data_IF_508242632242
#
_entry.id   IF_508242632242
#
_cell.length_a   1.000
_cell.length_b   1.000
_cell.length_c   1.000
_cell.angle_alpha   90.00
_cell.angle_beta   90.00
_cell.angle_gamma   90.00
#
_symmetry.space_group_name_H-M   'P 1'
#
loop_
_entity.id
_entity.type
_entity.pdbx_description
1 polymer ?
#
# COMPACT_ATOMS: atom_id res chain seq x y z
N UNK A 1 11.76 -13.79 -2.38
CA UNK A 1 12.07 -12.82 -3.01
C UNK A 1 13.33 -11.94 -1.89
N UNK A 2 14.02 -11.33 -2.21
CA UNK A 2 15.14 -11.00 -1.38
C UNK A 2 15.49 -9.38 -1.54
N UNK A 3 15.03 -8.79 -0.80
CA UNK A 3 15.05 -7.34 -0.72
C UNK A 3 16.43 -6.77 -0.58
N UNK A 4 17.34 -6.16 -1.76
CA UNK A 4 18.31 -5.28 -1.33
C UNK A 4 18.86 -3.78 -1.48
N UNK A 5 19.91 -3.62 -0.23
CA UNK A 5 19.73 -2.57 0.18
C UNK A 5 19.81 -1.50 -1.17
N UNK A 6 19.87 -1.76 -2.18
CA UNK A 6 19.41 -0.81 -3.75
C UNK A 6 18.46 -0.51 -3.63
N UNK A 7 17.20 -1.69 -3.46
CA UNK A 7 15.51 -1.36 -3.46
C UNK A 7 15.63 -0.59 -2.25
N UNK A 8 15.59 -0.59 -1.30
CA UNK A 8 15.62 0.12 -0.58
C UNK A 8 16.01 1.69 -0.67
N UNK A 9 17.16 2.06 -1.31
CA UNK A 9 18.14 2.94 -1.36
C UNK A 9 16.95 3.66 -2.74
N UNK A 10 16.34 2.63 -3.53
CA UNK A 10 15.54 3.55 -4.97
C UNK A 10 14.09 3.98 -4.46
N UNK A 11 13.66 2.84 -2.92
CA UNK A 11 12.65 3.50 -2.71
C UNK A 11 12.03 4.82 -1.57
N UNK A 12 13.88 4.91 -0.74
CA UNK A 12 13.57 6.25 -0.32
C UNK A 12 14.21 7.12 -1.25
N UNK A 13 14.88 6.87 -2.55
CA UNK A 13 15.22 8.45 -3.17
C UNK A 13 14.26 8.71 -4.25
N UNK A 14 12.47 8.12 -3.98
CA UNK A 14 11.81 8.28 -4.22
C UNK A 14 11.06 9.75 -4.43
N UNK A 15 10.99 10.97 -5.07
CA UNK A 15 10.60 12.22 -4.10
C UNK A 15 8.95 11.70 -3.97
N UNK A 16 8.22 10.93 -4.32
CA UNK A 16 6.50 10.70 -3.68
C UNK A 16 6.51 9.89 -2.48
N UNK A 17 7.89 9.57 -2.70
CA UNK A 17 7.70 8.36 -0.76
C UNK A 17 9.08 9.12 0.07
N UNK A 18 9.23 10.48 0.09
CA UNK A 18 9.47 11.59 0.81
C UNK A 18 9.45 10.94 2.56
N UNK A 19 7.75 10.83 2.90
CA UNK A 19 7.18 10.86 4.12
C UNK A 19 8.56 9.54 4.87
N UNK A 20 8.78 8.90 4.46
CA UNK A 20 10.16 7.56 4.79
C UNK A 20 11.58 7.65 4.41
N UNK A 21 11.70 8.88 4.36
CA UNK A 21 13.36 8.75 3.92
C UNK A 21 13.82 8.88 5.69
N UNK A 22 13.36 9.29 6.75
CA UNK A 22 13.79 9.21 7.93
C UNK A 22 14.31 7.99 8.37
N UNK A 23 15.56 7.32 8.62
CA UNK A 23 16.03 6.06 9.05
C UNK A 23 15.77 5.38 10.38
N UNK A 24 15.37 6.90 11.11
CA UNK A 24 15.37 6.69 13.00
C UNK A 24 13.61 6.43 12.89
N UNK A 25 12.84 7.07 12.14
CA UNK A 25 11.27 6.94 12.22
C UNK A 25 10.83 5.47 11.38
N UNK A 26 11.82 5.47 10.07
CA UNK A 26 11.17 4.01 9.11
C UNK A 26 12.98 2.89 9.22
N UNK A 27 13.07 2.54 10.12
CA UNK A 27 14.29 1.92 10.07
C UNK A 27 14.14 0.45 8.85
N UNK A 28 15.51 0.13 7.89
CA UNK A 28 15.65 -0.62 7.14
C UNK A 28 14.41 -1.98 6.84
N UNK A 29 14.62 -2.76 8.42
CA UNK A 29 13.45 -3.79 8.53
C UNK A 29 11.80 -3.78 8.46
N UNK A 30 11.91 -2.38 8.53
CA UNK A 30 10.15 -1.96 8.45
C UNK A 30 9.96 -2.29 6.75
N UNK A 31 11.18 -1.77 6.18
CA UNK A 31 11.21 -1.01 4.39
C UNK A 31 10.86 -2.53 3.68
N UNK A 32 11.79 -3.37 4.39
CA UNK A 32 11.95 -4.65 3.72
C UNK A 32 10.84 -5.50 4.25
N UNK A 33 10.24 -5.68 5.25
CA UNK A 33 9.03 -5.97 5.14
C UNK A 33 8.03 -5.62 4.65
N UNK A 34 7.47 -4.37 4.35
CA UNK A 34 6.76 -3.35 3.74
C UNK A 34 7.00 -3.77 2.33
N UNK A 35 8.31 -4.20 1.54
CA UNK A 35 8.47 -4.72 0.00
C UNK A 35 8.48 -5.75 0.48
N UNK A 36 8.51 -6.86 1.10
CA UNK A 36 8.42 -8.32 0.95
C UNK A 36 6.60 -8.82 0.91
N UNK A 37 6.10 -7.95 2.03
CA UNK A 37 4.50 -7.88 1.48
C UNK A 37 4.24 -7.63 0.10
N UNK A 38 4.63 -6.62 -0.74
CA UNK A 38 4.31 -5.75 -1.47
C UNK A 38 4.91 -7.24 -2.99
N UNK A 39 5.90 -7.64 -2.98
CA UNK A 39 6.30 -8.48 -3.47
C UNK A 39 5.29 -9.85 -3.20
N UNK A 40 4.61 -10.12 -2.87
CA UNK A 40 3.33 -11.20 -2.75
C UNK A 40 2.37 -10.58 -3.49
N UNK A 41 1.58 -9.41 -3.11
CA UNK A 41 0.75 -9.53 -4.35
C UNK A 41 1.01 -8.56 -5.39
N UNK A 42 2.32 -8.29 -5.99
CA UNK A 42 2.65 -7.96 -7.15
C UNK A 42 3.31 -9.45 -7.58
N UNK A 43 3.01 -10.68 -7.13
CA UNK A 43 3.70 -11.89 -7.39
C UNK A 43 3.23 -12.65 -8.97
N UNK A 44 1.87 -12.35 -9.46
CA UNK A 44 1.58 -12.95 -10.37
C UNK A 44 2.64 -12.49 -11.85
N UNK A 45 2.61 -12.57 -12.91
CA UNK A 45 3.51 -12.87 -14.08
C UNK A 45 3.13 -11.55 -14.42
N UNK A 46 1.51 -10.93 -14.56
CA UNK A 46 1.13 -9.94 -14.93
C UNK A 46 1.87 -8.86 -14.48
N UNK A 47 2.59 -8.85 -13.91
CA UNK A 47 3.41 -7.52 -13.58
C UNK A 47 4.66 -7.26 -14.16
N UNK A 48 4.93 -8.79 -14.57
CA UNK A 48 6.26 -8.28 -15.23
C UNK A 48 7.52 -9.12 -14.58
N UNK A 49 8.48 -8.99 -15.12
CA UNK A 49 9.89 -9.39 -14.49
C UNK A 49 10.36 -8.06 -13.62
N UNK A 50 10.78 -8.13 -12.12
CA UNK A 50 10.95 -6.71 -11.39
C UNK A 50 12.71 -6.49 -11.77
N UNK A 51 12.50 -5.27 -12.05
CA UNK A 51 13.60 -4.23 -12.66
C UNK A 51 13.80 -2.86 -11.79
N UNK A 52 14.61 -2.56 -11.36
CA UNK A 52 15.02 -1.01 -10.31
C UNK A 52 15.07 0.27 -11.39
N UNK A 53 14.50 0.03 -12.67
CA UNK A 53 13.93 1.31 -13.32
C UNK A 53 12.94 2.20 -13.51
N UNK A 54 13.03 3.26 -14.20
CA UNK A 54 11.65 4.12 -13.90
C UNK A 54 10.71 3.66 -14.26
N UNK A 55 10.52 3.11 -15.44
CA UNK A 55 9.08 2.48 -16.34
C UNK A 55 9.00 1.32 -15.55
N UNK A 56 9.65 0.04 -14.97
CA UNK A 56 9.20 -0.89 -14.74
C UNK A 56 7.60 -1.03 -14.01
N UNK A 57 7.04 -2.03 -14.31
CA UNK A 57 5.33 -1.55 -13.84
C UNK A 57 5.49 -2.60 -12.14
N UNK A 58 6.06 -3.84 -12.32
CA UNK A 58 6.65 -4.47 -10.95
C UNK A 58 6.42 -3.76 -9.94
N UNK A 59 7.75 -2.78 -9.73
CA UNK A 59 8.30 -2.06 -8.90
C UNK A 59 7.47 -0.68 -8.72
N UNK A 60 7.01 0.15 -9.73
CA UNK A 60 6.28 1.23 -9.62
C UNK A 60 4.19 0.61 -8.91
N UNK A 61 4.41 -0.76 -8.97
CA UNK A 61 3.44 -1.18 -7.83
C UNK A 61 3.59 -1.69 -6.39
N UNK A 62 5.22 -2.17 -6.40
CA UNK A 62 5.57 -2.39 -5.33
C UNK A 62 5.61 -1.01 -4.69
N UNK A 63 6.54 -0.57 -4.79
CA UNK A 63 6.21 0.77 -3.95
C UNK A 63 5.40 1.71 -3.65
N UNK A 64 4.68 1.58 -4.27
CA UNK A 64 3.19 2.00 -3.42
C UNK A 64 2.56 1.07 -2.71
N UNK A 65 2.60 -0.06 -3.23
CA UNK A 65 1.42 -1.34 -2.02
C UNK A 65 2.35 -0.77 -0.72
N UNK A 66 4.03 -0.85 -0.68
CA UNK A 66 5.16 -0.75 0.61
C UNK A 66 5.05 0.81 1.37
N UNK A 67 4.55 1.95 0.79
CA UNK A 67 3.93 3.23 0.97
C UNK A 67 2.83 3.03 1.92
N UNK A 68 2.03 2.46 0.93
CA UNK A 68 0.48 1.81 1.66
C UNK A 68 0.71 1.76 3.26
N UNK A 69 1.04 0.15 2.60
CA UNK A 69 1.23 -0.85 3.90
C UNK A 69 2.07 0.22 5.25
N UNK A 70 2.83 0.87 5.24
CA UNK A 70 3.65 1.49 5.98
C UNK A 70 2.76 2.75 6.76
N UNK A 71 2.02 3.22 5.49
CA UNK A 71 1.14 4.74 6.44
C UNK A 71 0.09 4.03 7.04
N UNK A 72 -0.37 2.90 6.72
CA UNK A 72 -1.66 2.21 7.25
C UNK A 72 -1.60 1.68 8.31
N UNK A 73 -0.29 0.97 8.68
CA UNK A 73 -0.15 0.07 9.89
C UNK A 73 0.27 0.98 11.43
N UNK A 74 1.29 2.15 11.10
CA UNK A 74 2.36 2.78 11.20
C UNK A 74 1.90 4.11 11.37
N UNK A 75 0.77 4.84 11.13
CA UNK A 75 0.37 5.68 10.69
C UNK A 75 1.81 6.78 10.39
N UNK A 76 1.71 7.80 11.36
CA UNK A 76 2.77 9.34 11.70
C UNK A 76 4.11 8.97 12.47
N UNK A 77 3.73 7.62 13.01
CA UNK A 77 4.58 7.37 14.36
C UNK A 77 5.68 6.78 13.81
N UNK A 78 5.62 5.54 12.85
CA UNK A 78 6.43 4.90 12.04
C UNK A 78 6.85 3.65 13.25
N UNK A 79 8.16 3.69 13.50
CA UNK A 79 8.41 2.59 14.48
C UNK A 79 8.25 2.58 15.62
N UNK A 80 8.13 3.90 16.43
CA UNK A 80 8.01 3.89 17.85
C UNK A 80 6.15 3.71 17.92
N UNK A 81 5.67 3.82 16.75
CA UNK A 81 4.09 3.13 16.97
C UNK A 81 3.27 1.88 17.13
N UNK A 82 3.25 1.41 17.76
CA UNK A 82 2.31 0.04 18.06
C UNK A 82 1.48 0.16 16.47
N UNK A 83 1.53 -1.55 15.69
CA UNK A 83 0.84 -1.64 14.57
C UNK A 83 -0.97 -1.36 14.90
N UNK A 84 -1.45 -0.84 14.37
CA UNK A 84 -2.89 -1.29 14.16
C UNK A 84 -3.72 -2.12 14.39
N UNK A 85 -4.37 -3.11 15.55
CA UNK A 85 -4.62 -3.92 15.27
C UNK A 85 -6.04 -4.48 15.25
N UNK A 86 -6.83 -3.62 14.95
CA UNK A 86 -8.15 -3.31 14.53
C UNK A 86 -8.82 -3.33 13.50
N UNK A 87 -9.24 -4.25 13.40
CA UNK A 87 -9.95 -4.69 11.86
C UNK A 87 -11.08 -3.66 11.48
N UNK A 88 -10.69 -2.93 10.18
CA UNK A 88 -11.15 -2.09 9.48
C UNK A 88 -12.82 -2.38 8.89
N UNK A 89 -13.65 -1.74 9.55
CA UNK A 89 -15.31 -2.09 9.15
C UNK A 89 -16.08 -0.85 8.58
N UNK A 90 -16.25 -1.47 7.54
CA UNK A 90 -16.92 -0.06 6.59
C UNK A 90 -18.35 0.48 7.72
N UNK A 91 -18.23 1.56 8.02
CA UNK A 91 -19.42 2.15 8.89
C UNK A 91 -19.84 2.80 8.11
N UNK A 92 -20.97 3.07 7.15
CA UNK A 92 -21.55 4.03 6.62
C UNK A 92 -22.75 4.69 7.39
N UNK A 93 -22.50 5.60 7.82
CA UNK A 93 -23.39 6.70 8.28
C UNK A 93 -24.22 7.61 7.52
N UNK A 94 -25.46 7.83 7.90
CA UNK A 94 -26.66 8.74 7.42
C UNK A 94 -26.83 9.38 8.44
N UNK A 95 -27.18 10.55 8.64
CA UNK A 95 -28.06 11.55 9.38
C UNK A 95 -29.35 12.16 8.51
N UNK A 96 -30.37 11.43 9.58
CA UNK A 96 -31.83 11.74 9.24
C UNK A 96 -32.74 12.81 10.16
N UNK A 97 -32.31 13.93 10.25
CA UNK A 97 -32.37 14.92 10.98
C UNK A 97 -31.82 15.45 12.28
N UNK A 98 -32.45 15.20 13.25
CA UNK A 98 -31.21 15.20 14.45
C UNK A 98 -31.21 13.89 14.83
N UNK A 99 -31.18 12.87 14.34
CA UNK A 99 -30.95 11.41 14.47
C UNK A 99 -29.54 10.89 13.57
N UNK A 100 -28.55 10.49 14.25
CA UNK A 100 -27.72 9.47 13.64
C UNK A 100 -27.67 8.23 13.59
N UNK A 101 -27.88 7.71 12.30
CA UNK A 101 -28.08 6.21 12.83
C UNK A 101 -26.64 5.55 11.85
N UNK A 102 -26.02 4.70 12.18
CA UNK A 102 -24.63 4.06 12.24
C UNK A 102 -25.00 2.55 11.74
N UNK A 103 -25.52 2.00 10.77
CA UNK A 103 -25.69 0.39 10.47
C UNK A 103 -24.01 -0.23 9.72
N UNK A 104 -24.24 -1.53 10.43
CA UNK A 104 -22.73 -2.48 9.81
C UNK A 104 -23.17 -2.42 8.20
N UNK A 105 -22.77 -1.90 7.33
CA UNK A 105 -23.49 -2.52 5.70
C UNK A 105 -22.48 -3.32 5.41
N UNK A 106 -23.04 -4.31 4.98
CA UNK A 106 -22.29 -5.82 4.63
C UNK A 106 -21.63 -5.39 2.96
N UNK A 107 -21.66 -4.28 2.39
CA UNK A 107 -20.98 -4.38 1.02
C UNK A 107 -21.77 -2.84 0.67
N UNK A 108 -20.25 -1.84 0.80
CA UNK A 108 -19.82 -1.03 -0.34
C UNK A 108 -18.50 -1.42 -0.38
N UNK A 109 -18.03 -1.69 -1.46
CA UNK A 109 -16.19 -2.37 -1.86
C UNK A 109 -16.37 -3.46 -1.40
N UNK A 110 -15.36 -4.37 -1.83
CA UNK A 110 -15.11 -5.79 -1.03
C UNK A 110 -14.25 -5.11 0.22
N UNK A 111 -14.23 -5.60 1.53
CA UNK A 111 -13.61 -5.18 2.54
C UNK A 111 -12.00 -5.37 2.67
N UNK A 112 -11.74 -5.87 1.45
CA UNK A 112 -10.38 -6.04 1.39
C UNK A 112 -10.07 -4.87 0.14
N UNK A 113 -10.18 -4.94 -0.57
CA UNK A 113 -10.35 -3.31 -1.56
C UNK A 113 -10.69 -2.14 -1.19
N UNK A 114 -11.33 -2.04 0.16
CA UNK A 114 -11.87 -0.64 0.82
C UNK A 114 -10.04 -0.53 1.77
N UNK A 115 -9.36 -0.82 2.26
CA UNK A 115 -8.06 -0.79 2.86
C UNK A 115 -7.25 -0.04 2.11
N UNK A 116 -7.05 -0.76 0.50
CA UNK A 116 -6.20 -0.23 -0.73
C UNK A 116 -6.58 1.42 -1.37
N UNK A 117 -8.13 1.78 -0.66
CA UNK A 117 -8.81 3.47 -1.10
C UNK A 117 -8.21 4.26 -0.01
N UNK A 118 -7.74 3.67 1.27
CA UNK A 118 -7.17 4.92 2.66
C UNK A 118 -6.41 5.54 2.70
N UNK A 119 -5.33 5.43 2.15
CA UNK A 119 -4.26 6.40 1.55
C UNK A 119 -3.89 6.63 -0.10
N UNK A 120 -3.47 7.90 -0.46
CA UNK A 120 -3.25 7.85 -1.91
C UNK A 120 -2.42 7.12 -2.24
N UNK A 121 -1.36 6.48 -1.36
CA UNK A 121 -0.82 5.41 -2.35
C UNK A 121 -1.14 3.65 -2.52
N UNK A 122 -2.27 3.68 -1.62
CA UNK A 122 -3.03 2.19 -2.03
C UNK A 122 -3.99 2.57 -3.15
N UNK A 123 -4.92 4.05 -3.56
CA UNK A 123 -5.32 4.16 -4.58
C UNK A 123 -4.74 4.29 -6.10
N UNK A 124 -3.39 4.62 -6.13
CA UNK A 124 -2.45 4.60 -6.96
C UNK A 124 -1.97 2.95 -7.03
N UNK A 125 -1.66 2.43 -6.08
CA UNK A 125 -1.39 0.61 -6.29
C UNK A 125 -2.96 -0.15 -6.79
N UNK A 126 -4.34 0.27 -6.10
CA UNK A 126 -5.29 -0.38 -6.93
C UNK A 126 -5.80 0.00 -8.68
N UNK A 127 -4.95 1.15 -8.77
CA UNK A 127 -5.26 1.59 -10.23
C UNK A 127 -4.17 0.80 -10.92
N UNK A 128 -2.90 0.37 -10.41
CA UNK A 128 -2.02 -0.48 -10.88
C UNK A 128 -2.78 -1.86 -11.22
N UNK A 129 -3.07 -2.39 -10.18
CA UNK A 129 -3.81 -4.09 -10.02
C UNK A 129 -4.95 -3.65 -10.80
N UNK A 130 -5.83 -2.98 -10.92
CA UNK A 130 -6.60 -2.86 -12.34
C UNK A 130 -5.93 -3.23 -13.42
N UNK A 131 -5.47 -2.52 -13.79
CA UNK A 131 -4.32 -2.67 -14.86
C UNK A 131 -4.01 -3.86 -15.64
N UNK A 132 -2.85 -4.48 -13.79
CA UNK A 132 -2.35 -5.54 -14.54
C UNK A 132 -3.48 -6.41 -14.20
N UNK A 133 -4.41 -6.75 -13.64
CA UNK A 133 -6.15 -7.52 -13.49
C UNK A 133 -6.59 -7.36 -15.19
N UNK A 134 -6.50 -6.45 -16.21
CA UNK A 134 -7.53 -6.30 -16.82
C UNK A 134 -6.52 -6.63 -18.60
N UNK A 135 -5.54 -6.99 -17.99
CA UNK A 135 -4.48 -7.89 -19.39
C UNK A 135 -3.45 -6.82 -19.56
N UNK A 136 -3.14 -5.98 -18.87
CA UNK A 136 -1.73 -5.18 -19.48
C UNK A 136 -0.92 -6.33 -18.59
N UNK A 137 -0.18 -6.75 -19.86
CA UNK A 137 0.83 -7.76 -19.32
C UNK A 137 2.23 -6.52 -20.18
N UNK A 138 2.43 -6.50 -18.56
CA UNK A 138 4.17 -6.03 -18.68
C UNK A 138 4.64 -7.05 -19.67
N UNK A 139 5.12 -6.67 -21.10
CA UNK A 139 6.19 -7.43 -21.81
C UNK A 139 7.38 -7.01 -21.50
#
# INVERSE_FOLDING_TARGET
>A
MIITPEMIAAFRGNPVFKAFIDTTKWPDEYIVEALCEAGTETGSSRWGALELTCDNFKWRGMQYFAAHWLATNFATLGASGTPNSEARLNVAQKSVGDESIAYRVPQMMDAGTDWLTYTNYGQQFYRLKKRAGMGAKAV
#
